data_IF_565247699811
#
_entry.id   IF_565247699811
#
_cell.length_a   1.000
_cell.length_b   1.000
_cell.length_c   1.000
_cell.angle_alpha   90.00
_cell.angle_beta   90.00
_cell.angle_gamma   90.00
#
_symmetry.space_group_name_H-M   'P 1'
#
loop_
_entity.id
_entity.type
_entity.pdbx_description
1 polymer ?
#
# COMPACT_ATOMS: atom_id res chain seq x y z
N UNK A 1 -10.58 -55.66 30.46
CA UNK A 1 -10.53 -56.90 30.39
C UNK A 1 -10.44 -57.63 28.98
N UNK A 2 -9.37 -58.12 28.79
CA UNK A 2 -9.30 -59.27 27.83
C UNK A 2 -9.40 -58.92 26.02
N UNK A 3 -7.70 -59.00 25.66
CA UNK A 3 -7.15 -59.08 24.39
C UNK A 3 -5.85 -59.10 25.07
N UNK A 4 -4.71 -59.76 24.13
CA UNK A 4 -3.38 -60.02 24.35
C UNK A 4 -2.53 -58.84 24.18
N UNK A 5 -1.50 -58.23 24.97
CA UNK A 5 -0.64 -57.14 24.27
C UNK A 5 -0.05 -57.19 23.07
N UNK A 6 -0.06 -56.14 22.52
CA UNK A 6 0.59 -55.79 21.49
C UNK A 6 1.09 -54.42 21.69
N UNK A 7 2.85 -54.35 21.55
CA UNK A 7 3.33 -52.78 21.94
C UNK A 7 2.63 -51.61 21.24
N UNK A 8 2.85 -50.63 21.98
CA UNK A 8 2.08 -49.40 21.69
C UNK A 8 3.47 -48.35 21.47
N UNK A 9 3.57 -47.75 20.21
CA UNK A 9 4.50 -46.49 20.76
C UNK A 9 3.60 -45.16 21.32
N UNK A 10 4.70 -44.59 21.93
CA UNK A 10 4.30 -43.28 22.75
C UNK A 10 3.92 -42.17 22.03
N UNK A 11 2.39 -41.75 21.31
CA UNK A 11 2.47 -40.86 20.61
C UNK A 11 2.53 -39.69 21.16
N UNK A 12 3.80 -38.66 20.85
CA UNK A 12 3.82 -37.17 21.34
C UNK A 12 2.55 -36.20 21.14
N UNK A 13 2.12 -36.06 22.65
CA UNK A 13 1.37 -34.86 22.80
C UNK A 13 2.40 -33.69 23.28
N UNK A 14 3.16 -33.34 22.65
CA UNK A 14 4.23 -32.28 23.14
C UNK A 14 3.25 -30.65 23.01
N UNK A 15 2.66 -30.05 24.09
CA UNK A 15 2.39 -28.83 23.59
C UNK A 15 2.03 -27.95 25.35
N UNK A 16 2.12 -27.28 25.40
CA UNK A 16 2.25 -25.75 26.39
C UNK A 16 0.85 -25.38 26.40
N UNK A 17 -0.09 -26.46 26.88
CA UNK A 17 -1.88 -25.76 27.01
C UNK A 17 -1.49 -24.53 27.79
N UNK A 18 -1.81 -23.02 27.46
CA UNK A 18 -1.70 -22.17 28.38
C UNK A 18 -3.14 -21.42 27.52
N UNK A 19 -4.25 -21.83 28.62
CA UNK A 19 -5.28 -20.97 28.43
C UNK A 19 -6.12 -20.39 30.10
N UNK A 20 -6.46 -19.39 30.29
CA UNK A 20 -6.60 -18.72 31.28
C UNK A 20 -7.69 -19.35 32.09
N UNK A 21 -8.29 -20.34 31.50
CA UNK A 21 -9.03 -21.20 32.37
C UNK A 21 -9.61 -22.60 31.35
N UNK A 22 -8.91 -23.39 32.06
CA UNK A 22 -9.08 -24.66 31.15
C UNK A 22 -10.22 -25.58 32.02
N UNK A 23 -11.54 -25.63 31.81
CA UNK A 23 -12.75 -25.73 32.40
C UNK A 23 -12.75 -27.46 32.15
N UNK A 24 -12.04 -27.64 31.14
CA UNK A 24 -12.22 -29.58 30.76
C UNK A 24 -10.83 -30.16 30.01
N UNK A 25 -10.83 -31.15 30.47
CA UNK A 25 -9.32 -31.57 29.57
C UNK A 25 -10.03 -32.82 28.80
N UNK A 26 -10.06 -32.77 27.72
CA UNK A 26 -10.57 -33.73 26.97
C UNK A 26 -9.63 -34.34 25.88
N UNK A 27 -9.45 -36.02 26.53
CA UNK A 27 -8.30 -36.85 25.98
C UNK A 27 -9.00 -37.31 24.89
N UNK A 28 -8.48 -37.53 23.13
CA UNK A 28 -8.99 -38.31 21.87
C UNK A 28 -10.12 -37.79 21.68
N UNK A 29 -10.18 -36.57 21.56
CA UNK A 29 -11.59 -35.91 20.73
C UNK A 29 -10.96 -34.48 20.31
N UNK A 30 -10.52 -33.98 19.26
CA UNK A 30 -11.21 -32.61 18.39
C UNK A 30 -11.29 -32.77 16.96
N UNK A 31 -12.61 -32.77 16.86
CA UNK A 31 -12.64 -32.29 15.14
C UNK A 31 -12.01 -32.62 13.99
N UNK A 32 -12.68 -33.78 13.27
CA UNK A 32 -12.05 -34.06 11.72
C UNK A 32 -11.29 -35.11 11.42
N UNK A 33 -10.47 -35.87 12.47
CA UNK A 33 -9.35 -36.66 12.15
C UNK A 33 -9.80 -37.46 13.19
N UNK A 34 -9.76 -38.97 13.24
CA UNK A 34 -10.22 -40.12 13.60
C UNK A 34 -9.30 -40.39 15.40
N UNK A 35 -10.22 -40.36 16.10
CA UNK A 35 -9.81 -40.05 17.68
C UNK A 35 -9.02 -41.44 17.89
N UNK A 36 -8.20 -41.23 19.36
CA UNK A 36 -7.24 -41.92 20.06
C UNK A 36 -8.22 -43.16 19.90
N UNK A 37 -7.70 -44.51 19.60
CA UNK A 37 -8.22 -45.59 19.78
C UNK A 37 -6.75 -46.26 20.58
N UNK A 38 -7.15 -46.60 21.92
CA UNK A 38 -6.08 -47.67 22.47
C UNK A 38 -6.40 -47.45 24.02
N UNK A 39 -6.12 -48.39 25.15
CA UNK A 39 -6.19 -48.18 26.79
C UNK A 39 -5.12 -46.96 27.26
N UNK A 40 -5.94 -45.93 27.83
CA UNK A 40 -4.75 -45.16 28.86
C UNK A 40 -4.59 -45.72 29.74
N UNK A 41 -3.09 -46.10 30.12
CA UNK A 41 -2.79 -46.91 32.04
C UNK A 41 -2.40 -45.27 32.67
N UNK A 42 -1.67 -44.30 32.10
CA UNK A 42 -1.02 -43.56 33.59
C UNK A 42 -1.74 -42.26 32.47
N UNK A 43 -2.01 -40.96 33.30
CA UNK A 43 -1.96 -39.90 33.03
C UNK A 43 -1.52 -38.88 34.07
N UNK A 44 -0.19 -38.13 33.82
CA UNK A 44 0.50 -37.17 34.82
C UNK A 44 0.04 -35.99 34.19
N UNK A 45 -0.03 -35.22 35.65
CA UNK A 45 0.27 -33.53 34.70
C UNK A 45 1.39 -32.63 35.43
N UNK A 46 1.75 -32.05 35.10
CA UNK A 46 3.20 -31.01 35.39
C UNK A 46 2.52 -29.51 35.32
N UNK A 47 3.31 -28.82 36.61
CA UNK A 47 2.72 -27.51 36.42
C UNK A 47 4.09 -26.79 36.15
N UNK A 48 5.21 -27.65 35.23
CA UNK A 48 5.95 -26.89 34.41
C UNK A 48 6.20 -27.35 33.02
N UNK A 49 6.56 -27.17 31.49
CA UNK A 49 7.05 -27.54 30.61
C UNK A 49 8.12 -28.72 31.28
N UNK A 50 7.62 -30.46 30.54
CA UNK A 50 8.57 -31.45 30.66
C UNK A 50 9.21 -32.17 29.34
N UNK A 51 10.84 -31.98 29.36
CA UNK A 51 11.24 -31.90 28.60
C UNK A 51 11.19 -33.38 27.96
N UNK A 52 11.51 -33.45 26.08
CA UNK A 52 11.47 -34.46 25.62
C UNK A 52 12.06 -35.92 26.39
N UNK A 53 13.34 -35.53 27.00
CA UNK A 53 13.97 -36.86 27.78
C UNK A 53 13.47 -37.02 28.97
N UNK A 54 12.60 -36.14 29.85
CA UNK A 54 11.99 -36.30 30.61
C UNK A 54 10.50 -37.42 30.85
N UNK A 55 9.58 -36.96 29.46
CA UNK A 55 8.67 -37.85 29.05
C UNK A 55 9.16 -39.27 28.50
N UNK A 56 10.17 -39.44 27.71
CA UNK A 56 10.86 -40.69 27.65
C UNK A 56 11.27 -41.41 28.80
N UNK A 57 11.97 -40.94 29.87
CA UNK A 57 12.06 -41.55 31.22
C UNK A 57 10.63 -41.92 31.60
N UNK A 58 9.91 -40.91 31.78
CA UNK A 58 8.64 -41.08 32.53
C UNK A 58 7.37 -42.40 32.14
N UNK A 59 8.11 -42.26 30.63
CA UNK A 59 7.24 -43.53 29.96
C UNK A 59 8.08 -44.98 29.88
N UNK A 60 9.09 -45.12 30.91
CA UNK A 60 9.78 -46.36 31.09
C UNK A 60 11.39 -46.33 30.20
N UNK A 61 11.33 -45.68 29.46
CA UNK A 61 12.38 -45.25 27.98
C UNK A 61 14.08 -44.91 28.77
N UNK A 62 14.86 -45.62 28.48
CA UNK A 62 16.24 -44.71 28.21
C UNK A 62 16.32 -43.63 26.63
N UNK A 63 16.01 -42.50 27.00
CA UNK A 63 16.12 -41.82 25.74
C UNK A 63 17.30 -41.47 24.67
N UNK A 64 18.44 -42.53 25.27
CA UNK A 64 20.11 -42.32 24.28
C UNK A 64 20.31 -43.96 24.42
N UNK A 65 19.71 -44.97 24.66
CA UNK A 65 20.24 -46.05 25.00
C UNK A 65 20.34 -46.91 23.44
N UNK A 66 19.53 -46.74 22.35
CA UNK A 66 19.37 -46.86 21.20
C UNK A 66 20.61 -46.09 20.35
N UNK A 67 20.90 -45.25 20.88
CA UNK A 67 21.95 -44.25 20.34
C UNK A 67 23.16 -44.99 20.82
N UNK A 68 23.44 -45.37 21.86
CA UNK A 68 24.70 -46.04 22.94
C UNK A 68 25.03 -47.45 22.26
N UNK A 69 23.98 -48.09 21.82
CA UNK A 69 23.95 -49.31 21.36
C UNK A 69 24.70 -49.41 20.19
N UNK A 70 24.47 -48.09 18.93
CA UNK A 70 25.35 -47.51 17.52
C UNK A 70 26.68 -47.54 18.47
N UNK A 71 27.46 -48.52 17.18
CA UNK A 71 28.67 -48.13 17.25
C UNK A 71 28.94 -46.45 16.02
N UNK A 72 30.13 -45.92 17.10
CA UNK A 72 30.22 -44.49 16.71
C UNK A 72 30.49 -43.68 15.13
N UNK A 73 30.51 -45.41 14.46
CA UNK A 73 31.07 -44.44 12.86
C UNK A 73 29.73 -44.86 12.95
N UNK A 74 28.32 -45.30 13.04
CA UNK A 74 27.05 -45.75 12.19
C UNK A 74 26.14 -44.91 13.02
N UNK A 75 26.83 -43.62 13.84
CA UNK A 75 26.04 -42.47 14.39
C UNK A 75 25.37 -41.44 13.42
N UNK A 76 24.28 -41.26 13.02
CA UNK A 76 24.35 -39.93 12.68
C UNK A 76 24.81 -38.52 13.15
N UNK A 77 24.86 -37.49 12.58
CA UNK A 77 25.00 -36.24 13.64
C UNK A 77 24.03 -35.73 14.06
N UNK A 78 22.93 -35.84 13.77
CA UNK A 78 21.88 -35.05 14.98
C UNK A 78 21.84 -36.63 16.10
N UNK A 79 21.89 -37.71 15.94
CA UNK A 79 22.10 -38.76 17.29
C UNK A 79 23.34 -38.75 17.86
N UNK A 80 25.09 -38.21 17.44
CA UNK A 80 25.90 -37.58 18.31
C UNK A 80 25.24 -36.61 18.95
N UNK A 81 24.80 -35.32 18.19
CA UNK A 81 24.69 -33.98 19.11
C UNK A 81 23.45 -34.38 20.33
N UNK A 82 22.83 -35.14 19.90
CA UNK A 82 21.25 -35.69 21.05
C UNK A 82 21.82 -36.10 22.73
N UNK A 83 22.84 -37.10 22.31
CA UNK A 83 24.19 -37.71 23.26
C UNK A 83 24.62 -36.51 23.87
N UNK A 84 25.54 -35.62 23.06
CA UNK A 84 26.52 -34.98 23.49
C UNK A 84 25.31 -34.18 24.69
N UNK A 85 23.93 -33.48 23.94
CA UNK A 85 22.98 -32.52 24.87
C UNK A 85 22.65 -33.36 26.08
N UNK A 86 22.46 -34.41 25.90
CA UNK A 86 22.22 -35.40 26.78
C UNK A 86 23.28 -34.81 27.91
N UNK A 87 24.36 -35.65 27.51
CA UNK A 87 25.29 -35.33 28.31
C UNK A 87 25.66 -34.54 29.44
N UNK A 88 25.79 -33.51 28.49
CA UNK A 88 26.46 -31.89 29.25
C UNK A 88 25.31 -31.19 29.75
N UNK A 89 23.71 -31.70 29.75
CA UNK A 89 22.64 -31.56 30.45
C UNK A 89 23.17 -32.15 32.13
N UNK A 90 23.66 -33.23 31.81
CA UNK A 90 23.72 -33.87 33.73
C UNK A 90 25.64 -33.23 34.38
N UNK A 91 26.31 -33.09 33.52
CA UNK A 91 27.82 -32.45 34.07
C UNK A 91 28.05 -31.53 33.84
N UNK A 92 27.41 -30.35 33.39
CA UNK A 92 27.67 -29.31 33.04
C UNK A 92 26.59 -28.10 34.11
N UNK A 93 26.71 -27.61 35.51
CA UNK A 93 25.71 -26.84 35.48
C UNK A 93 25.48 -25.19 34.89
N UNK A 94 26.77 -25.02 33.61
CA UNK A 94 26.17 -23.46 32.97
C UNK A 94 25.46 -24.25 31.82
N UNK A 95 25.07 -25.23 31.63
CA UNK A 95 24.78 -25.52 30.39
C UNK A 95 22.78 -25.53 30.15
N UNK A 96 22.40 -25.58 31.12
CA UNK A 96 20.92 -25.31 31.32
C UNK A 96 20.91 -23.94 31.55
N UNK A 97 21.86 -23.10 32.07
CA UNK A 97 21.57 -21.47 31.67
C UNK A 97 21.52 -21.28 30.18
N UNK A 98 22.60 -22.00 29.52
CA UNK A 98 22.94 -21.53 28.25
C UNK A 98 21.92 -21.91 27.30
N UNK A 99 21.61 -23.15 27.49
CA UNK A 99 20.48 -23.19 26.69
C UNK A 99 19.03 -22.51 26.92
N UNK A 100 18.64 -22.17 28.51
CA UNK A 100 17.31 -21.15 28.03
C UNK A 100 17.82 -19.96 27.79
N UNK A 101 19.26 -19.75 27.89
CA UNK A 101 19.52 -17.92 26.70
C UNK A 101 18.84 -18.61 25.21
N UNK A 102 19.79 -19.36 24.86
CA UNK A 102 19.11 -19.98 23.22
C UNK A 102 17.68 -20.23 23.03
N UNK A 103 17.24 -20.96 23.80
CA UNK A 103 15.47 -20.81 23.38
C UNK A 103 14.52 -19.96 23.88
N UNK A 104 15.73 -18.65 24.71
CA UNK A 104 14.94 -17.25 24.50
C UNK A 104 14.95 -16.70 23.54
N UNK A 105 16.27 -16.53 22.95
CA UNK A 105 16.57 -15.94 21.85
C UNK A 105 15.97 -16.48 20.35
N UNK A 106 15.74 -17.53 20.29
CA UNK A 106 14.68 -18.89 19.24
C UNK A 106 13.63 -17.93 19.39
N UNK A 107 12.75 -18.00 20.39
CA UNK A 107 11.40 -17.57 21.06
C UNK A 107 11.48 -16.15 20.38
N UNK A 108 12.52 -15.18 20.66
CA UNK A 108 12.89 -13.74 20.28
C UNK A 108 12.42 -13.58 18.62
N UNK A 109 13.74 -14.47 18.04
CA UNK A 109 13.44 -14.88 16.38
C UNK A 109 12.55 -15.25 15.96
N UNK A 110 11.75 -16.04 16.09
CA UNK A 110 10.33 -16.47 16.10
C UNK A 110 9.26 -15.64 16.21
N UNK A 111 9.65 -14.79 17.06
CA UNK A 111 8.50 -13.64 17.38
C UNK A 111 8.71 -12.24 16.34
N UNK A 112 10.06 -12.27 16.38
CA UNK A 112 10.20 -11.37 14.96
C UNK A 112 10.16 -11.72 13.50
N UNK A 113 10.20 -13.06 13.27
CA UNK A 113 10.12 -13.78 11.69
C UNK A 113 8.60 -14.11 11.79
N UNK A 114 8.08 -14.34 12.88
CA UNK A 114 6.11 -14.22 12.70
C UNK A 114 5.66 -12.33 12.37
N UNK A 115 6.62 -11.67 12.81
CA UNK A 115 6.08 -10.38 12.40
C UNK A 115 6.22 -9.80 10.79
N UNK A 116 7.43 -11.06 10.27
CA UNK A 116 7.77 -9.81 9.13
C UNK A 116 6.53 -10.44 8.12
N UNK A 117 6.15 -9.58 7.37
CA UNK A 117 4.63 -9.65 6.82
C UNK A 117 5.33 -10.50 5.18
N UNK A 118 4.49 -11.55 5.19
CA UNK A 118 5.04 -12.68 4.18
C UNK A 118 4.14 -12.23 3.28
N UNK A 119 4.58 -12.75 1.30
CA UNK A 119 3.55 -12.42 0.34
C UNK A 119 3.77 -13.55 -0.21
N UNK A 120 3.22 -14.35 -1.09
CA UNK A 120 3.42 -15.00 -2.04
C UNK A 120 3.74 -14.75 -3.45
N UNK A 121 5.04 -15.38 -3.92
CA UNK A 121 5.89 -14.73 -5.23
C UNK A 121 5.32 -16.16 -5.95
N UNK A 122 5.58 -15.68 -7.31
CA UNK A 122 5.86 -16.62 -8.21
C UNK A 122 6.82 -17.11 -8.71
N UNK A 123 7.68 -18.55 -7.99
CA UNK A 123 8.71 -19.44 -8.26
C UNK A 123 8.52 -19.96 -9.88
N UNK A 124 9.46 -19.97 -10.62
CA UNK A 124 9.34 -20.72 -11.40
C UNK A 124 9.77 -21.87 -11.25
N UNK A 125 9.36 -23.17 -11.67
CA UNK A 125 9.56 -24.44 -11.79
C UNK A 125 11.01 -25.38 -12.29
N UNK A 126 11.35 -26.22 -11.42
CA UNK A 126 12.12 -26.98 -11.41
C UNK A 126 11.92 -27.65 -13.09
N UNK A 127 10.79 -27.92 -13.46
CA UNK A 127 10.67 -28.71 -14.90
C UNK A 127 9.36 -27.52 -15.21
N UNK A 128 9.70 -26.63 -16.33
CA UNK A 128 8.62 -26.11 -17.30
C UNK A 128 7.82 -26.84 -17.57
N UNK A 129 6.59 -25.88 -17.66
CA UNK A 129 5.37 -26.87 -18.53
C UNK A 129 5.30 -26.29 -19.86
N UNK A 130 5.39 -27.70 -20.66
CA UNK A 130 4.71 -27.80 -21.97
C UNK A 130 3.57 -27.02 -22.69
N UNK A 131 3.98 -25.75 -23.50
CA UNK A 131 2.95 -24.91 -23.58
C UNK A 131 2.65 -24.79 -25.24
N UNK A 132 1.53 -24.95 -25.47
CA UNK A 132 0.94 -25.19 -27.23
C UNK A 132 0.42 -23.95 -27.62
N UNK A 133 0.59 -24.06 -28.98
CA UNK A 133 -0.66 -22.64 -29.80
C UNK A 133 -1.81 -23.26 -29.60
N UNK A 134 -2.94 -22.91 -29.43
CA UNK A 134 -4.47 -23.33 -29.27
C UNK A 134 -4.93 -22.64 -31.02
N UNK A 135 -4.98 -23.57 -31.90
CA UNK A 135 -5.83 -23.20 -33.07
C UNK A 135 -7.20 -22.49 -33.00
N UNK A 136 -7.70 -21.27 -33.27
CA UNK A 136 -8.87 -20.40 -33.44
C UNK A 136 -9.09 -20.17 -31.58
N UNK A 137 -7.86 -20.00 -31.13
CA UNK A 137 -8.32 -20.35 -29.15
C UNK A 137 -8.95 -21.55 -28.66
N UNK A 138 -9.20 -22.81 -29.29
CA UNK A 138 -9.56 -23.64 -28.66
C UNK A 138 -9.07 -24.26 -28.03
N UNK A 139 -9.29 -24.02 -26.19
CA UNK A 139 -8.29 -24.67 -25.36
C UNK A 139 -8.30 -26.37 -25.41
N UNK A 140 -9.49 -27.19 -26.29
CA UNK A 140 -9.54 -28.56 -26.50
C UNK A 140 -8.05 -29.10 -27.54
N UNK A 141 -8.05 -28.45 -28.05
CA UNK A 141 -6.79 -28.89 -29.48
C UNK A 141 -6.27 -27.95 -29.14
N UNK A 142 -5.14 -28.81 -28.82
CA UNK A 142 -3.72 -28.83 -28.95
C UNK A 142 -2.73 -28.65 -30.36
N UNK A 143 -2.18 -27.65 -30.66
CA UNK A 143 -1.40 -27.07 -32.13
C UNK A 143 -0.04 -27.36 -31.51
N UNK A 144 0.68 -26.69 -32.05
CA UNK A 144 2.58 -26.73 -32.03
C UNK A 144 3.19 -26.08 -30.21
N UNK A 145 3.89 -27.09 -30.07
CA UNK A 145 4.63 -27.03 -28.81
C UNK A 145 5.63 -25.60 -29.08
N UNK A 146 5.46 -24.73 -28.02
CA UNK A 146 6.49 -23.71 -27.92
C UNK A 146 7.06 -23.26 -26.91
N UNK A 147 8.23 -22.78 -26.90
CA UNK A 147 8.96 -21.98 -25.68
C UNK A 147 9.05 -20.88 -25.37
N UNK A 148 9.15 -19.93 -24.56
CA UNK A 148 9.22 -18.91 -24.15
C UNK A 148 10.52 -18.25 -25.47
N UNK A 149 9.98 -16.73 -25.47
CA UNK A 149 10.61 -15.79 -26.55
C UNK A 149 10.09 -14.55 -26.79
N UNK A 150 10.57 -13.90 -27.66
CA UNK A 150 10.65 -12.50 -27.94
C UNK A 150 9.86 -12.39 -29.40
N UNK A 151 9.25 -11.28 -29.76
CA UNK A 151 8.46 -11.31 -31.14
C UNK A 151 9.59 -10.95 -32.04
N UNK A 152 9.87 -11.25 -33.02
CA UNK A 152 11.00 -11.49 -34.35
C UNK A 152 11.10 -10.40 -34.70
N UNK A 153 10.29 -9.58 -34.65
CA UNK A 153 10.12 -7.86 -35.41
C UNK A 153 11.01 -7.15 -34.30
N UNK A 154 11.47 -7.44 -33.10
CA UNK A 154 12.30 -6.69 -32.42
C UNK A 154 13.72 -7.49 -31.81
N UNK A 155 14.67 -7.30 -31.19
CA UNK A 155 15.77 -7.60 -31.10
C UNK A 155 15.49 -9.37 -29.62
N UNK A 156 16.42 -9.98 -30.38
CA UNK A 156 16.70 -11.63 -29.80
C UNK A 156 16.92 -11.24 -28.30
N UNK A 157 16.65 -12.27 -27.47
CA UNK A 157 17.17 -12.40 -26.25
C UNK A 157 18.58 -12.85 -26.26
N UNK A 158 19.73 -12.94 -25.36
CA UNK A 158 20.78 -12.72 -25.47
C UNK A 158 21.04 -13.83 -24.32
N UNK A 159 22.13 -14.51 -24.25
CA UNK A 159 22.76 -15.56 -23.64
C UNK A 159 22.62 -15.30 -21.91
N UNK A 160 22.43 -14.07 -21.75
CA UNK A 160 22.61 -13.40 -20.72
C UNK A 160 21.45 -12.88 -20.06
N UNK A 161 20.20 -12.91 -20.51
CA UNK A 161 18.81 -13.12 -20.34
C UNK A 161 17.84 -14.00 -21.09
N UNK A 162 17.87 -15.21 -19.86
CA UNK A 162 17.55 -16.40 -20.22
C UNK A 162 15.71 -16.06 -19.98
N UNK A 163 15.33 -17.45 -20.90
CA UNK A 163 13.98 -17.19 -21.33
C UNK A 163 12.88 -17.50 -20.02
N UNK A 164 13.09 -16.45 -19.09
CA UNK A 164 12.58 -16.52 -17.82
C UNK A 164 11.95 -15.09 -17.66
N UNK A 165 11.94 -14.94 -16.47
CA UNK A 165 10.85 -13.88 -15.67
C UNK A 165 11.75 -12.29 -15.86
N UNK A 166 13.25 -13.07 -15.32
CA UNK A 166 14.42 -11.82 -15.20
C UNK A 166 14.91 -11.54 -16.13
N UNK A 167 15.25 -12.47 -17.48
CA UNK A 167 15.40 -12.60 -18.76
C UNK A 167 14.76 -11.40 -19.33
N UNK A 168 13.11 -11.76 -19.49
CA UNK A 168 12.35 -10.35 -19.82
C UNK A 168 12.20 -9.02 -19.05
N UNK A 169 12.37 -9.09 -18.19
CA UNK A 169 12.46 -7.94 -17.64
C UNK A 169 13.82 -7.06 -17.58
N UNK A 170 15.09 -7.65 -17.94
CA UNK A 170 16.10 -6.74 -18.54
C UNK A 170 16.03 -7.01 -20.35
N UNK A 171 15.29 -7.51 -21.17
CA UNK A 171 15.19 -7.62 -22.71
C UNK A 171 14.20 -5.91 -22.46
N UNK A 172 13.21 -6.27 -21.79
CA UNK A 172 11.73 -4.71 -21.76
C UNK A 172 13.01 -3.35 -21.61
N UNK A 173 14.01 -3.87 -20.70
CA UNK A 173 14.29 -2.18 -20.19
C UNK A 173 15.78 -2.24 -21.48
N UNK A 174 15.90 -2.99 -22.00
CA UNK A 174 17.37 -3.33 -23.33
C UNK A 174 17.39 -1.82 -23.68
N UNK A 175 18.38 -1.23 -24.06
CA UNK A 175 18.90 -0.22 -25.21
C UNK A 175 18.32 -0.47 -26.85
N UNK A 176 18.28 -1.76 -26.83
CA UNK A 176 17.72 -2.23 -28.17
C UNK A 176 16.22 -2.40 -28.47
N UNK A 177 15.78 -1.98 -27.35
CA UNK A 177 14.03 -2.03 -27.17
C UNK A 177 13.84 -0.81 -27.63
N UNK A 178 13.42 -0.51 -28.66
CA UNK A 178 12.98 0.87 -29.43
C UNK A 178 11.57 1.53 -28.74
N UNK A 179 10.71 0.81 -27.39
CA UNK A 179 9.62 1.17 -27.35
C UNK A 179 9.38 1.64 -25.55
N UNK A 180 10.59 0.51 -24.61
CA UNK A 180 10.06 1.28 -23.45
C UNK A 180 10.60 2.54 -23.10
N UNK A 181 11.59 3.44 -23.94
CA UNK A 181 11.98 4.86 -23.32
C UNK A 181 10.81 5.31 -23.66
N UNK A 182 10.37 5.46 -25.24
CA UNK A 182 9.30 6.57 -25.82
C UNK A 182 8.34 6.41 -24.74
N UNK A 183 7.60 4.90 -24.51
CA UNK A 183 6.46 4.74 -23.61
C UNK A 183 6.44 5.98 -22.37
N UNK A 184 7.94 5.63 -21.79
CA UNK A 184 8.59 5.85 -20.24
C UNK A 184 8.01 7.24 -20.67
N UNK A 185 8.65 8.23 -21.31
CA UNK A 185 9.01 9.41 -21.84
C UNK A 185 7.40 10.22 -21.85
N UNK A 186 7.00 9.14 -22.85
CA UNK A 186 5.57 9.87 -23.29
C UNK A 186 5.06 9.91 -22.42
N UNK A 187 4.67 9.07 -21.26
CA UNK A 187 3.81 9.03 -20.07
C UNK A 187 4.60 10.49 -19.31
N UNK A 188 6.12 10.78 -19.31
CA UNK A 188 6.12 11.31 -18.47
C UNK A 188 6.20 12.88 -18.70
N UNK A 189 5.72 13.36 -19.74
CA UNK A 189 6.02 14.20 -21.16
C UNK A 189 4.81 14.56 -20.70
N UNK A 190 3.57 13.63 -20.93
CA UNK A 190 2.29 13.95 -20.21
C UNK A 190 1.34 14.37 -19.33
N UNK A 191 2.26 14.19 -17.92
CA UNK A 191 2.48 15.05 -16.69
C UNK A 191 2.48 16.14 -16.53
N UNK A 192 3.26 16.41 -17.50
CA UNK A 192 3.64 17.83 -17.18
C UNK A 192 3.39 19.00 -18.09
N UNK A 193 3.07 18.34 -19.38
CA UNK A 193 2.07 19.28 -20.60
C UNK A 193 0.62 19.20 -20.65
N UNK A 194 0.59 17.97 -20.07
CA UNK A 194 -0.87 17.69 -19.98
C UNK A 194 -1.26 16.99 -21.49
N UNK A 195 -0.78 16.85 -22.68
CA UNK A 195 -0.68 16.03 -23.62
C UNK A 195 0.16 15.31 -23.65
N UNK A 196 0.28 13.71 -24.23
CA UNK A 196 1.43 13.48 -24.50
C UNK A 196 1.94 13.78 -25.96
N UNK A 197 3.04 13.43 -26.40
CA UNK A 197 3.58 13.26 -28.18
C UNK A 197 3.20 12.52 -28.40
N UNK A 198 2.83 11.35 -28.17
CA UNK A 198 1.83 10.02 -29.26
C UNK A 198 0.43 10.48 -28.12
N UNK A 199 -0.50 11.00 -28.90
CA UNK A 199 -2.24 10.76 -28.71
C UNK A 199 -2.32 9.55 -27.53
N UNK A 200 -1.83 8.53 -28.05
CA UNK A 200 -2.50 6.99 -28.03
C UNK A 200 -1.34 6.84 -26.89
N UNK A 201 -1.73 7.21 -25.20
CA UNK A 201 -0.35 6.56 -24.09
C UNK A 201 -0.28 5.15 -23.92
N UNK A 202 -1.71 4.36 -24.43
CA UNK A 202 -1.51 2.96 -24.47
C UNK A 202 -1.15 1.40 -25.56
N UNK A 203 -0.96 2.57 -26.71
CA UNK A 203 -0.60 2.55 -27.93
C UNK A 203 0.08 3.07 -29.13
N UNK A 204 1.28 2.44 -28.93
CA UNK A 204 2.46 2.64 -30.12
C UNK A 204 2.90 1.96 -31.41
N UNK A 205 1.94 1.17 -31.38
CA UNK A 205 1.79 0.55 -32.69
C UNK A 205 0.79 0.75 -33.79
N UNK A 206 0.10 -0.24 -34.46
CA UNK A 206 -0.37 0.30 -35.89
C UNK A 206 -1.54 0.71 -35.72
N UNK A 207 -1.99 0.45 -34.26
CA UNK A 207 -3.98 1.23 -34.28
C UNK A 207 -3.47 2.54 -33.63
N UNK A 208 -2.07 2.76 -32.69
CA UNK A 208 -1.88 4.11 -32.03
C UNK A 208 -1.83 5.08 -33.08
N UNK A 209 -2.02 6.49 -32.39
CA UNK A 209 -1.38 7.63 -33.37
C UNK A 209 0.28 7.94 -33.54
N UNK A 210 0.22 8.76 -34.59
CA UNK A 210 1.81 8.99 -34.86
C UNK A 210 2.39 10.38 -33.85
N UNK A 211 3.84 10.28 -33.12
CA UNK A 211 4.10 11.24 -32.64
C UNK A 211 4.37 12.57 -33.29
N UNK A 212 3.40 13.83 -32.40
CA UNK A 212 3.42 14.84 -32.75
C UNK A 212 4.62 15.30 -33.33
N UNK A 213 5.71 15.10 -32.10
CA UNK A 213 7.44 15.24 -32.26
C UNK A 213 8.40 14.42 -32.56
N UNK A 214 8.42 13.81 -33.98
CA UNK A 214 8.73 12.15 -33.32
C UNK A 214 10.64 12.39 -32.99
N UNK A 215 11.26 13.68 -33.80
CA UNK A 215 12.30 13.80 -33.26
C UNK A 215 12.99 14.35 -31.59
N UNK A 216 12.00 15.09 -31.46
CA UNK A 216 11.69 15.05 -29.45
C UNK A 216 11.85 14.13 -28.74
N UNK A 217 10.97 13.35 -29.29
CA UNK A 217 10.27 11.81 -28.68
C UNK A 217 12.00 11.22 -28.61
N UNK A 218 12.31 10.71 -29.61
CA UNK A 218 13.54 9.89 -30.00
C UNK A 218 14.76 10.43 -29.39
N UNK A 219 14.72 11.75 -29.36
CA UNK A 219 16.04 12.45 -28.51
C UNK A 219 16.00 12.57 -27.14
N UNK A 220 14.62 12.77 -26.63
CA UNK A 220 14.70 12.34 -24.96
C UNK A 220 14.62 10.58 -24.36
N UNK A 221 13.88 9.96 -25.41
CA UNK A 221 14.41 8.43 -25.20
C UNK A 221 15.48 8.02 -25.47
N UNK A 222 16.80 8.53 -25.91
CA UNK A 222 17.82 8.52 -26.10
C UNK A 222 18.46 8.69 -25.15
N UNK A 223 18.11 10.19 -24.34
CA UNK A 223 18.44 11.15 -23.24
C UNK A 223 18.30 10.07 -21.73
N UNK A 224 16.99 9.34 -21.93
CA UNK A 224 16.71 8.57 -20.52
C UNK A 224 17.62 7.75 -20.70
N UNK A 225 17.75 6.94 -21.78
CA UNK A 225 18.67 5.38 -21.55
C UNK A 225 19.75 5.93 -21.08
N UNK A 226 20.50 6.85 -21.37
CA UNK A 226 22.06 7.61 -21.68
C UNK A 226 22.15 7.98 -20.32
N UNK A 227 21.33 8.49 -19.49
CA UNK A 227 21.41 9.35 -17.95
C UNK A 227 21.38 7.85 -17.28
N UNK A 228 20.66 6.90 -17.39
CA UNK A 228 20.59 5.55 -16.55
C UNK A 228 19.34 4.92 -16.44
N UNK A 229 18.46 5.49 -16.91
CA UNK A 229 17.22 5.58 -17.41
C UNK A 229 16.65 6.75 -15.51
N UNK A 230 17.28 7.51 -15.40
CA UNK A 230 16.77 8.99 -14.31
C UNK A 230 16.03 9.76 -14.62
N UNK A 231 15.00 9.30 -13.79
CA UNK A 231 13.83 9.62 -14.13
C UNK A 231 14.02 11.88 -13.25
N UNK A 232 14.22 11.75 -12.70
CA UNK A 232 14.65 12.72 -11.96
C UNK A 232 15.41 13.66 -13.21
N UNK A 233 16.54 13.52 -13.87
CA UNK A 233 17.00 14.03 -14.43
C UNK A 233 16.25 14.52 -15.71
N UNK A 234 15.56 13.44 -16.36
CA UNK A 234 14.47 13.45 -17.31
C UNK A 234 13.43 14.56 -17.03
N UNK A 235 12.59 14.62 -15.55
CA UNK A 235 12.26 15.69 -15.26
C UNK A 235 12.39 16.95 -15.16
N UNK A 236 13.28 17.59 -14.68
CA UNK A 236 14.72 18.91 -14.35
C UNK A 236 14.58 18.80 -16.24
N UNK A 237 15.41 18.00 -16.98
CA UNK A 237 15.24 18.30 -18.17
C UNK A 237 14.24 19.28 -18.73
N UNK A 238 12.88 18.73 -18.58
CA UNK A 238 11.91 19.20 -18.96
C UNK A 238 11.48 20.19 -18.34
N UNK A 239 11.25 20.42 -16.85
CA UNK A 239 10.93 21.58 -16.39
C UNK A 239 11.94 22.73 -16.39
N UNK A 240 12.77 22.44 -16.48
CA UNK A 240 14.18 23.51 -17.74
C UNK A 240 13.59 24.29 -18.90
N UNK A 241 13.35 23.30 -19.44
CA UNK A 241 13.16 23.77 -20.93
C UNK A 241 12.44 24.86 -21.05
N UNK A 242 12.99 25.54 -22.50
CA UNK A 242 12.21 27.28 -22.73
C UNK A 242 10.69 26.82 -22.62
N UNK A 243 10.24 25.94 -23.42
CA UNK A 243 9.50 25.21 -23.73
C UNK A 243 8.05 25.67 -22.56
N UNK A 244 8.79 24.44 -21.20
CA UNK A 244 7.77 24.76 -20.10
C UNK A 244 7.82 26.06 -19.40
N UNK A 245 9.07 26.88 -19.53
CA UNK A 245 9.07 27.73 -19.04
C UNK A 245 8.16 29.12 -19.71
N UNK A 246 7.21 29.05 -20.46
CA UNK A 246 6.76 29.91 -21.30
C UNK A 246 5.22 30.00 -20.63
N UNK A 247 4.86 31.34 -20.38
CA UNK A 247 3.78 32.03 -20.28
C UNK A 247 2.44 31.48 -20.95
N UNK A 248 1.75 30.22 -19.81
CA UNK A 248 -0.48 29.90 -20.92
C UNK A 248 -0.54 30.91 -21.11
N UNK A 249 -0.82 32.32 -20.89
CA UNK A 249 -1.66 33.77 -21.03
C UNK A 249 -1.96 33.73 -22.25
N UNK A 250 -1.53 32.95 -23.23
CA UNK A 250 -1.81 32.96 -24.87
C UNK A 250 -2.56 31.73 -25.65
N UNK A 251 -3.76 31.86 -25.71
CA UNK A 251 -5.13 30.75 -26.19
C UNK A 251 -4.61 30.44 -27.36
N UNK A 252 -4.40 29.18 -27.27
CA UNK A 252 -3.75 28.77 -28.51
C UNK A 252 -5.22 28.63 -29.71
N UNK A 253 -4.73 28.62 -30.71
CA UNK A 253 -5.35 28.20 -31.72
C UNK A 253 -5.64 26.80 -32.00
N UNK A 254 -7.26 26.51 -32.65
CA UNK A 254 -7.39 25.32 -33.12
C UNK A 254 -6.46 24.48 -33.86
N UNK A 255 -5.25 24.24 -33.49
CA UNK A 255 -4.21 22.88 -34.24
C UNK A 255 -4.93 21.65 -34.15
N UNK A 256 -4.22 20.76 -34.99
CA UNK A 256 -4.47 19.44 -35.17
C UNK A 256 -3.45 18.63 -34.06
N UNK A 257 -2.39 19.61 -34.00
CA UNK A 257 -1.56 19.13 -32.97
C UNK A 257 -1.33 19.98 -31.96
N UNK A 258 -0.83 19.60 -30.21
CA UNK A 258 -0.51 20.35 -29.43
C UNK A 258 0.68 21.32 -29.75
N UNK A 259 0.88 22.53 -29.60
CA UNK A 259 2.17 23.77 -29.87
C UNK A 259 2.72 23.39 -28.25
N UNK A 260 2.29 22.87 -27.23
CA UNK A 260 2.84 22.51 -26.18
C UNK A 260 2.98 24.19 -25.29
N UNK A 261 2.39 25.54 -25.77
CA UNK A 261 2.58 26.39 -25.40
C UNK A 261 1.78 27.10 -24.23
N UNK A 262 0.95 25.77 -23.87
CA UNK A 262 -0.14 26.66 -22.68
C UNK A 262 -0.42 24.92 -22.16
N UNK A 263 -0.71 24.57 -20.41
CA UNK A 263 -0.36 23.53 -20.38
C UNK A 263 -2.57 23.52 -20.96
N UNK A 264 -3.35 22.46 -20.48
CA UNK A 264 -4.54 22.35 -20.64
C UNK A 264 -5.18 22.05 -19.14
N UNK A 265 -6.23 23.15 -19.26
CA UNK A 265 -6.74 22.62 -18.37
C UNK A 265 -7.04 21.27 -17.66
N UNK A 266 -6.71 20.96 -16.49
CA UNK A 266 -6.73 19.41 -15.84
C UNK A 266 -7.10 19.09 -14.51
N UNK A 267 -7.98 18.40 -13.97
CA UNK A 267 -8.05 18.17 -12.92
C UNK A 267 -6.65 17.72 -12.42
N UNK A 268 -6.57 17.57 -10.89
CA UNK A 268 -5.72 16.86 -10.18
C UNK A 268 -6.54 15.44 -10.15
N UNK A 269 -5.31 14.40 -10.17
CA UNK A 269 -5.55 12.78 -9.55
C UNK A 269 -6.31 12.92 -8.03
N UNK A 270 -7.28 11.78 -7.76
CA UNK A 270 -8.15 11.98 -6.53
C UNK A 270 -7.15 11.70 -5.44
N UNK A 271 -5.76 11.13 -5.73
CA UNK A 271 -4.40 11.06 -4.46
C UNK A 271 -3.91 12.52 -4.55
N UNK A 272 -3.69 13.47 -5.02
CA UNK A 272 -3.51 14.83 -4.98
C UNK A 272 -4.56 15.79 -4.67
N UNK A 273 -5.96 15.66 -5.39
CA UNK A 273 -6.58 16.43 -4.34
C UNK A 273 -6.82 16.25 -3.11
N UNK A 274 -6.84 15.13 -2.10
CA UNK A 274 -6.54 14.53 -1.04
C UNK A 274 -5.65 14.91 -0.30
N UNK A 275 -4.28 14.46 -0.81
CA UNK A 275 -2.95 14.72 -0.02
C UNK A 275 -2.29 16.40 -0.31
N UNK A 276 -3.16 16.99 -1.23
CA UNK A 276 -2.91 18.43 -1.57
C UNK A 276 -3.81 19.06 -0.03
N UNK A 277 -4.76 18.77 -0.02
CA UNK A 277 -5.93 19.16 1.43
C UNK A 277 -5.07 19.03 2.50
N UNK A 278 -4.86 18.03 3.02
CA UNK A 278 -4.18 17.21 4.23
C UNK A 278 -2.81 18.16 3.89
N UNK A 279 -1.99 18.57 3.25
CA UNK A 279 -0.76 19.37 3.04
C UNK A 279 -1.09 20.37 3.08
N UNK A 280 -2.09 21.33 2.64
CA UNK A 280 -2.82 22.69 2.93
C UNK A 280 -3.36 22.99 4.36
N UNK A 281 -3.53 21.73 4.54
CA UNK A 281 -4.18 21.92 6.65
C UNK A 281 -2.90 21.69 7.32
N UNK A 282 -2.32 21.61 7.21
CA UNK A 282 -0.85 20.48 7.92
C UNK A 282 -0.69 19.99 8.74
N UNK A 283 -1.53 18.68 8.30
CA UNK A 283 -2.00 17.84 8.57
C UNK A 283 -1.36 16.55 8.19
N UNK A 284 -0.87 16.92 6.68
CA UNK A 284 -0.01 15.70 6.03
C UNK A 284 1.49 14.48 7.12
N UNK A 285 1.48 13.51 7.17
CA UNK A 285 2.42 12.96 7.50
C UNK A 285 3.30 12.72 6.65
N UNK A 286 4.70 12.82 6.99
CA UNK A 286 5.52 12.73 5.42
C UNK A 286 6.33 11.47 5.39
N UNK A 287 6.00 10.74 6.83
CA UNK A 287 6.88 9.62 6.56
C UNK A 287 6.38 8.80 5.32
N UNK A 288 7.99 8.24 4.81
CA UNK A 288 8.37 7.17 3.77
C UNK A 288 8.13 5.96 5.13
N UNK A 289 7.45 4.90 3.92
CA UNK A 289 7.71 3.41 4.41
C UNK A 289 6.14 3.59 5.71
N UNK A 290 6.63 1.87 5.47
CA UNK A 290 5.27 1.09 7.11
C UNK A 290 4.09 0.62 6.69
N UNK A 291 3.16 -0.02 7.28
CA UNK A 291 2.23 -0.34 6.94
C UNK A 291 1.33 0.42 6.28
N UNK A 292 0.26 0.04 5.06
CA UNK A 292 -0.97 0.61 4.89
C UNK A 292 -1.70 0.95 5.94
N UNK A 293 -2.42 2.27 6.07
CA UNK A 293 -3.01 2.65 6.93
C UNK A 293 -4.82 3.17 6.52
N UNK A 294 -6.00 3.17 7.36
CA UNK A 294 -6.86 3.43 7.12
C UNK A 294 -7.86 4.06 7.70
N UNK A 295 -7.52 5.26 6.48
CA UNK A 295 -8.14 6.80 7.07
C UNK A 295 -9.84 6.84 6.94
N UNK A 296 -10.68 7.92 7.16
CA UNK A 296 -11.79 7.98 7.39
C UNK A 296 -12.59 7.59 5.82
N UNK A 297 -13.62 6.71 6.12
CA UNK A 297 -14.11 5.59 5.52
C UNK A 297 -15.97 5.51 6.33
N UNK A 298 -17.30 5.86 5.44
CA UNK A 298 -18.23 5.32 5.98
C UNK A 298 -18.66 3.98 6.66
N UNK A 299 -19.10 4.13 7.72
CA UNK A 299 -19.04 2.81 8.25
C UNK A 299 -19.93 2.19 7.16
N UNK A 300 -20.25 0.63 7.13
CA UNK A 300 -20.67 -0.73 6.55
C UNK A 300 -21.05 -1.29 5.40
N UNK A 301 -20.01 0.01 4.86
CA UNK A 301 -19.48 -0.59 3.09
C UNK A 301 -18.94 -2.02 2.98
N UNK A 302 -17.88 -2.42 3.74
CA UNK A 302 -17.10 -3.92 3.77
C UNK A 302 -17.97 -4.33 4.23
N UNK A 303 -19.40 -4.82 5.31
CA UNK A 303 -20.09 -5.80 5.62
C UNK A 303 -20.73 -5.73 4.27
N UNK A 304 -20.80 -5.43 3.47
CA UNK A 304 -22.19 -5.32 2.19
C UNK A 304 -21.92 -6.65 1.42
N UNK A 305 -20.17 -6.29 1.22
CA UNK A 305 -19.43 -7.06 0.09
C UNK A 305 -19.29 -8.62 0.59
N UNK A 306 -19.06 -8.76 2.21
CA UNK A 306 -18.36 -9.50 2.86
C UNK A 306 -18.96 -10.80 2.62
N UNK A 307 -18.46 -11.99 1.90
CA UNK A 307 -18.90 -13.07 2.19
C UNK A 307 -18.50 -14.03 2.64
N UNK A 308 -19.17 -14.80 3.90
CA UNK A 308 -18.40 -15.28 5.26
C UNK A 308 -17.37 -14.87 5.61
N UNK A 309 -17.91 -14.52 7.43
CA UNK A 309 -16.77 -13.77 7.95
C UNK A 309 -15.86 -15.11 9.01
N UNK A 310 -15.67 -16.07 8.71
CA UNK A 310 -14.94 -17.15 9.40
C UNK A 310 -13.61 -17.68 8.14
N UNK A 311 -14.01 -16.94 6.93
CA UNK A 311 -12.54 -17.75 6.14
C UNK A 311 -11.82 -16.48 5.06
N UNK A 312 -11.86 -15.08 5.66
CA UNK A 312 -11.31 -13.84 4.89
C UNK A 312 -11.06 -13.13 5.82
N UNK A 313 -9.73 -12.23 5.27
CA UNK A 313 -9.17 -11.11 6.27
C UNK A 313 -9.62 -10.12 6.44
N UNK A 314 -10.61 -9.35 5.71
CA UNK A 314 -10.81 -8.31 5.45
C UNK A 314 -12.26 -7.77 5.27
N UNK A 315 -12.98 -8.33 6.24
CA UNK A 315 -14.41 -7.95 6.55
C UNK A 315 -15.02 -7.07 7.00
N UNK A 316 -14.67 -6.24 8.04
CA UNK A 316 -14.54 -5.19 8.54
C UNK A 316 -13.39 -4.09 8.58
N UNK A 317 -14.21 -2.65 8.15
CA UNK A 317 -13.00 -1.74 8.01
C UNK A 317 -12.70 -1.60 9.44
N UNK A 318 -11.94 -1.43 9.76
CA UNK A 318 -11.49 -0.76 11.13
C UNK A 318 -10.33 0.47 11.31
N UNK A 319 -11.29 1.90 11.13
CA UNK A 319 -10.49 3.26 10.88
C UNK A 319 -9.52 3.35 12.24
N UNK A 320 -7.67 4.24 11.00
CA UNK A 320 -7.17 4.23 12.40
C UNK A 320 -7.03 5.53 12.89
N UNK A 321 -6.09 5.65 13.60
CA UNK A 321 -6.46 7.01 14.64
C UNK A 321 -5.07 8.00 14.62
N UNK A 322 -5.05 8.99 14.93
CA UNK A 322 -4.10 10.08 14.99
C UNK A 322 -3.59 10.31 13.45
N UNK A 323 -2.25 10.38 13.59
CA UNK A 323 -1.44 10.24 12.26
C UNK A 323 -1.87 9.39 10.98
N UNK A 324 -2.50 8.25 11.32
CA UNK A 324 -2.93 7.12 10.28
C UNK A 324 -3.77 8.02 9.30
N UNK A 325 -4.69 8.64 9.74
CA UNK A 325 -6.02 9.48 9.07
C UNK A 325 -5.02 10.44 7.87
N UNK A 326 -4.30 11.11 7.88
CA UNK A 326 -3.66 12.13 7.40
C UNK A 326 -2.42 11.41 6.92
N UNK A 327 -1.82 10.11 6.36
CA UNK A 327 -0.82 9.69 5.84
C UNK A 327 -1.35 10.09 3.91
N UNK A 328 -0.15 9.96 3.24
CA UNK A 328 -0.29 10.37 1.56
C UNK A 328 -0.94 9.13 1.05
N UNK A 329 -2.35 9.46 0.40
CA UNK A 329 -2.99 8.21 -0.41
C UNK A 329 -2.50 7.23 -0.82
N UNK A 330 -1.52 7.16 -1.34
CA UNK A 330 -0.49 6.40 -1.91
C UNK A 330 -0.10 4.56 -0.53
N UNK A 331 -0.59 5.04 0.57
CA UNK A 331 -0.57 4.03 1.84
C UNK A 331 -1.76 3.34 2.78
N UNK A 332 -2.78 4.42 1.72
CA UNK A 332 -4.09 3.84 1.77
C UNK A 332 -4.36 2.59 1.61
N UNK A 333 -5.11 1.62 2.49
CA UNK A 333 -5.45 0.29 2.36
C UNK A 333 -6.56 0.33 1.13
N UNK A 334 -6.23 -0.51 0.08
CA UNK A 334 -7.03 -0.53 -0.67
C UNK A 334 -7.66 -2.05 -1.11
N UNK A 335 -9.10 -2.19 -0.90
CA UNK A 335 -9.65 -3.65 -1.05
C UNK A 335 -10.24 -3.53 -2.24
N UNK A 336 -9.69 -4.34 -2.94
CA UNK A 336 -10.19 -4.84 -4.44
C UNK A 336 -11.94 -4.68 -4.45
N UNK A 337 -12.46 -4.88 -3.79
CA UNK A 337 -14.28 -5.04 -3.86
C UNK A 337 -15.05 -3.68 -3.44
N UNK A 338 -13.61 -2.75 -2.59
CA UNK A 338 -14.44 -2.04 -2.03
C UNK A 338 -13.26 -0.59 -1.31
N UNK A 339 -13.28 -0.10 -3.27
CA UNK A 339 -12.00 1.18 -3.13
C UNK A 339 -12.05 2.04 -1.92
N UNK A 340 -10.96 2.93 -1.73
CA UNK A 340 -11.25 3.98 -0.66
C UNK A 340 -12.48 5.19 -1.66
N UNK A 341 -13.51 5.24 -0.93
CA UNK A 341 -14.78 5.71 -1.47
C UNK A 341 -14.53 7.76 -1.68
N UNK A 342 -13.67 8.15 -1.01
CA UNK A 342 -13.42 9.49 -1.36
C UNK A 342 -12.42 9.08 -2.89
N UNK A 343 -11.74 8.24 -3.03
CA UNK A 343 -10.79 8.45 -4.03
C UNK A 343 -11.57 7.59 -5.58
N UNK A 344 -12.40 7.41 -4.77
CA UNK A 344 -13.38 6.58 -5.81
C UNK A 344 -14.41 7.46 -6.86
N UNK A 345 -14.69 8.52 -5.83
CA UNK A 345 -15.91 9.50 -6.27
C UNK A 345 -14.58 10.84 -6.93
N UNK A 346 -13.87 10.60 -6.90
CA UNK A 346 -12.74 11.27 -7.92
C UNK A 346 -12.09 10.98 -8.79
N UNK A 347 -12.79 9.93 -9.44
CA UNK A 347 -12.07 8.75 -10.77
C UNK A 347 -10.91 7.65 -10.22
N UNK A 348 -10.35 7.19 -9.06
CA UNK A 348 -9.58 6.80 -8.84
C UNK A 348 -9.36 5.47 -9.51
N UNK A 349 -8.45 4.77 -10.10
CA UNK A 349 -8.92 3.39 -10.60
C UNK A 349 -9.24 2.14 -10.09
N UNK A 350 -9.61 1.96 -9.83
CA UNK A 350 -10.30 0.68 -8.54
C UNK A 350 -9.02 -0.74 -8.85
N UNK A 351 -8.20 -0.74 -9.71
CA UNK A 351 -6.96 -2.07 -9.78
C UNK A 351 -7.24 -3.11 -10.23
N UNK A 352 -8.67 -2.93 -10.48
CA UNK A 352 -8.98 -4.73 -11.26
C UNK A 352 -8.03 -4.84 -12.64
N UNK A 353 -7.84 -3.78 -13.57
CA UNK A 353 -7.54 -3.44 -14.85
C UNK A 353 -6.30 -2.70 -14.44
N UNK A 354 -5.53 -2.55 -16.17
CA UNK A 354 -4.56 -1.68 -16.01
C UNK A 354 -4.87 -0.60 -17.06
N UNK A 355 -4.69 0.68 -16.28
CA UNK A 355 -5.49 2.39 -16.99
C UNK A 355 -4.21 2.82 -16.93
N UNK A 356 -3.84 2.59 -18.30
CA UNK A 356 -3.03 3.87 -19.15
C UNK A 356 -3.43 5.04 -18.67
N UNK A 357 -4.50 5.45 -19.09
CA UNK A 357 -5.08 6.91 -18.48
C UNK A 357 -6.66 7.28 -18.33
N UNK A 358 -6.33 8.10 -17.07
CA UNK A 358 -7.13 8.05 -16.40
C UNK A 358 -8.49 8.47 -16.57
N UNK A 359 -9.44 8.35 -16.50
CA UNK A 359 -10.82 8.91 -16.79
C UNK A 359 -10.85 10.22 -15.33
N UNK A 360 -11.43 11.17 -16.31
CA UNK A 360 -11.95 12.58 -15.35
C UNK A 360 -13.26 13.13 -15.77
N UNK A 361 -13.95 13.06 -14.56
CA UNK A 361 -15.67 13.24 -14.16
C UNK A 361 -15.27 14.54 -13.43
N UNK A 362 -16.46 15.43 -13.58
CA UNK A 362 -17.08 16.56 -12.76
C UNK A 362 -18.33 16.10 -12.46
N UNK A 363 -18.58 16.12 -11.62
CA UNK A 363 -19.84 15.35 -10.57
C UNK A 363 -20.27 15.79 -9.39
N UNK A 364 -21.81 16.41 -9.24
CA UNK A 364 -22.14 16.95 -8.27
C UNK A 364 -21.42 16.35 -6.96
N UNK A 365 -21.33 15.05 -7.05
CA UNK A 365 -21.17 13.99 -5.72
C UNK A 365 -19.92 14.41 -5.27
N UNK A 366 -19.04 15.18 -6.30
CA UNK A 366 -17.36 15.45 -5.78
C UNK A 366 -17.34 16.69 -5.34
N UNK A 367 -18.20 17.74 -5.34
CA UNK A 367 -18.70 18.75 -4.40
C UNK A 367 -19.06 18.38 -3.43
N UNK A 368 -19.90 17.62 -3.04
CA UNK A 368 -20.31 17.32 -1.58
C UNK A 368 -19.47 16.51 -0.78
N UNK A 369 -18.61 16.08 -1.33
CA UNK A 369 -17.59 15.30 -0.94
C UNK A 369 -16.14 16.46 -0.78
N UNK A 370 -15.99 17.19 -1.48
CA UNK A 370 -15.42 18.18 -0.45
C UNK A 370 -15.91 19.14 0.42
N UNK A 371 -17.28 19.44 0.49
CA UNK A 371 -17.44 20.12 1.57
C UNK A 371 -17.89 19.29 2.76
N UNK A 372 -17.82 18.11 2.34
CA UNK A 372 -18.43 17.40 4.04
C UNK A 372 -17.72 16.37 4.40
N UNK A 373 -16.34 15.73 3.69
CA UNK A 373 -15.70 14.69 4.23
C UNK A 373 -15.16 15.27 5.17
N UNK A 374 -14.85 14.41 6.20
CA UNK A 374 -13.58 14.90 7.22
C UNK A 374 -12.63 15.28 7.00
N UNK A 375 -11.40 15.01 6.41
CA UNK A 375 -10.41 14.98 5.70
C UNK A 375 -10.29 16.04 5.28
N UNK A 376 -11.31 16.83 4.51
CA UNK A 376 -11.27 18.40 3.97
C UNK A 376 -11.87 19.46 5.11
N UNK A 377 -12.54 19.07 5.51
CA UNK A 377 -13.33 20.05 6.76
C UNK A 377 -12.01 20.34 7.76
N UNK A 378 -11.32 18.98 8.00
CA UNK A 378 -9.87 19.40 9.35
C UNK A 378 -8.80 20.37 8.79
N UNK A 379 -8.83 19.84 7.04
CA UNK A 379 -8.17 20.56 6.87
C UNK A 379 -8.00 21.89 6.09
N UNK A 380 -9.37 21.99 6.03
CA UNK A 380 -9.96 23.61 5.98
C UNK A 380 -9.40 24.32 7.39
N UNK A 381 -10.18 23.61 8.71
CA UNK A 381 -9.87 24.20 9.77
C UNK A 381 -8.25 23.94 10.33
N UNK A 382 -7.05 23.02 9.65
CA UNK A 382 -6.12 23.69 10.00
C UNK A 382 -5.51 24.58 9.86
N UNK A 383 -5.70 24.90 7.83
CA UNK A 383 -5.63 25.91 7.19
C UNK A 383 -5.79 26.74 8.21
N UNK A 384 -6.84 27.49 8.68
CA UNK A 384 -7.65 28.31 9.18
C UNK A 384 -6.79 28.82 10.49
N UNK A 385 -6.90 27.68 11.31
CA UNK A 385 -6.04 28.17 12.61
C UNK A 385 -4.64 28.31 12.34
N UNK A 386 -3.32 28.01 11.17
CA UNK A 386 -2.17 28.08 10.49
C UNK A 386 -2.34 29.89 10.49
N UNK A 387 -3.00 30.26 9.56
CA UNK A 387 -3.67 31.70 9.16
C UNK A 387 -3.96 32.63 10.58
N UNK A 388 -4.82 32.25 11.08
CA UNK A 388 -5.19 32.96 12.68
C UNK A 388 -3.66 33.09 13.08
N UNK A 389 -3.04 32.51 13.46
CA UNK A 389 -1.38 32.75 14.47
C UNK A 389 -0.52 33.63 13.36
N UNK A 390 -0.69 33.35 12.20
CA UNK A 390 0.19 34.43 11.76
C UNK A 390 0.09 36.27 11.90
N UNK A 391 1.07 37.09 12.39
CA UNK A 391 0.69 38.13 12.59
C UNK A 391 0.48 39.29 11.29
N UNK A 392 -0.99 39.07 10.58
CA UNK A 392 -0.89 39.28 9.38
C UNK A 392 -2.69 40.18 9.61
N UNK A 393 -2.76 41.17 9.19
CA UNK A 393 -4.20 41.50 8.64
C UNK A 393 -4.89 40.40 8.29
N UNK A 394 -6.53 40.90 7.77
CA UNK A 394 -7.05 40.07 7.60
C UNK A 394 -6.95 39.71 5.93
N UNK A 395 -6.84 40.92 4.99
CA UNK A 395 -6.66 41.25 3.56
C UNK A 395 -5.60 40.11 3.15
N UNK A 396 -4.15 40.52 4.25
CA UNK A 396 -2.79 39.26 3.95
C UNK A 396 -3.12 38.07 4.36
N UNK A 397 -4.04 37.44 5.13
CA UNK A 397 -4.67 36.48 5.18
C UNK A 397 -4.96 35.73 4.48
N UNK A 398 -5.96 36.65 3.84
CA UNK A 398 -6.45 36.12 2.75
C UNK A 398 -5.93 36.08 1.49
N UNK A 399 -4.92 37.14 1.60
CA UNK A 399 -4.06 37.19 0.36
C UNK A 399 -2.95 35.76 0.18
N UNK A 400 -2.74 35.37 1.59
CA UNK A 400 -1.80 34.15 2.26
C UNK A 400 -2.49 32.70 1.58
N UNK A 401 -4.11 32.92 1.99
CA UNK A 401 -4.71 31.49 1.94
C UNK A 401 -4.64 31.07 0.09
N UNK A 402 -4.52 32.67 -0.90
CA UNK A 402 -4.80 32.15 -2.19
C UNK A 402 -3.62 31.53 -3.03
N UNK A 403 -2.24 32.32 -2.00
CA UNK A 403 -0.95 31.81 -2.35
C UNK A 403 -0.98 30.48 -2.01
N UNK A 404 -1.28 29.71 -0.84
CA UNK A 404 -1.31 28.21 -0.27
C UNK A 404 -2.10 27.96 -1.35
N UNK A 405 -3.48 27.79 -1.36
CA UNK A 405 -4.07 27.07 -1.94
C UNK A 405 -4.28 26.94 -4.07
N UNK A 406 -4.03 28.30 -4.09
CA UNK A 406 -4.06 28.17 -5.52
C UNK A 406 -3.46 29.00 -6.63
N UNK A 407 -1.75 28.90 -5.57
CA UNK A 407 -0.77 29.44 -6.08
C UNK A 407 -0.68 30.66 -6.69
N UNK A 408 -1.65 31.45 -6.79
CA UNK A 408 -1.53 33.02 -7.58
C UNK A 408 -1.78 33.99 -6.29
N UNK A 409 -1.59 35.53 -6.81
CA UNK A 409 -2.19 36.42 -6.06
C UNK A 409 -3.47 36.10 -5.77
N UNK A 410 -4.40 36.78 -4.95
CA UNK A 410 -5.80 36.60 -5.05
C UNK A 410 -6.24 38.05 -6.27
N UNK A 411 -7.33 38.47 -6.55
CA UNK A 411 -7.39 39.45 -7.04
C UNK A 411 -8.50 40.30 -6.54
N UNK A 412 -9.36 41.81 -6.50
CA UNK A 412 -9.73 42.83 -5.68
C UNK A 412 -11.38 42.31 -5.58
N UNK A 413 -11.63 42.01 -6.78
CA UNK A 413 -13.14 41.23 -6.61
C UNK A 413 -13.20 39.79 -5.70
N UNK A 414 -12.20 39.08 -5.69
CA UNK A 414 -12.19 38.10 -4.94
C UNK A 414 -12.11 38.16 -3.39
N UNK A 415 -10.79 39.39 -3.15
CA UNK A 415 -10.46 39.75 -1.85
C UNK A 415 -11.56 40.41 -1.05
N UNK A 416 -12.95 41.35 -2.04
CA UNK A 416 -14.25 41.83 -1.49
C UNK A 416 -14.67 40.82 -1.14
N UNK A 417 -15.30 39.48 -1.97
CA UNK A 417 -16.26 38.36 -1.68
C UNK A 417 -15.44 37.81 -0.68
N UNK A 418 -14.74 37.23 -0.44
CA UNK A 418 -14.13 36.26 0.79
C UNK A 418 -14.10 37.28 2.05
N UNK A 419 -13.91 38.75 1.98
CA UNK A 419 -14.06 39.80 3.18
C UNK A 419 -15.51 39.06 3.44
N UNK A 420 -16.69 39.76 2.19
CA UNK A 420 -18.11 39.58 2.87
C UNK A 420 -18.71 38.42 3.53
N UNK A 421 -17.94 36.99 2.77
CA UNK A 421 -18.25 35.96 3.02
C UNK A 421 -17.70 35.85 4.96
N UNK A 422 -16.34 36.02 5.05
CA UNK A 422 -16.09 36.10 6.44
C UNK A 422 -16.98 36.88 7.35
N UNK A 423 -17.25 38.07 6.81
CA UNK A 423 -18.25 38.69 8.08
C UNK A 423 -19.46 38.14 7.83
N UNK A 424 -20.07 37.45 7.10
CA UNK A 424 -21.18 36.70 7.32
C UNK A 424 -21.15 35.53 8.46
N UNK A 425 -20.05 34.62 8.54
CA UNK A 425 -19.87 33.90 8.96
C UNK A 425 -19.27 34.14 10.57
N UNK A 426 -18.84 35.06 10.64
CA UNK A 426 -18.25 35.82 11.83
C UNK A 426 -20.04 35.86 12.38
N UNK A 427 -20.72 36.72 12.01
CA UNK A 427 -21.95 37.17 12.62
C UNK A 427 -22.36 35.95 12.60
N UNK A 428 -22.63 35.10 12.05
CA UNK A 428 -23.70 34.04 12.09
C UNK A 428 -23.39 32.64 13.51
N UNK A 429 -21.72 32.19 13.70
CA UNK A 429 -21.13 32.13 14.77
C UNK A 429 -21.31 32.52 15.52
N UNK A 430 -21.12 34.12 16.04
CA UNK A 430 -21.39 34.86 17.01
C UNK A 430 -22.62 34.96 17.39
N UNK A 431 -23.96 34.57 16.86
CA UNK A 431 -25.37 34.03 17.55
C UNK A 431 -25.41 32.75 17.68
N UNK A 432 -24.95 31.66 17.00
CA UNK A 432 -24.97 30.26 17.03
C UNK A 432 -23.28 29.55 17.67
N UNK A 433 -22.79 29.73 18.76
CA UNK A 433 -21.57 29.30 19.26
C UNK A 433 -21.53 27.54 19.64
N UNK A 434 -23.31 26.91 19.40
CA UNK A 434 -23.03 25.39 19.14
C UNK A 434 -22.91 25.29 17.85
N UNK A 435 -23.15 25.59 17.01
CA UNK A 435 -23.09 25.33 15.46
C UNK A 435 -21.54 25.16 14.90
N UNK A 436 -20.57 26.45 15.64
CA UNK A 436 -19.19 26.70 15.73
C UNK A 436 -18.71 25.63 16.31
N UNK A 437 -19.22 25.26 17.16
CA UNK A 437 -18.14 24.42 18.27
C UNK A 437 -18.46 22.69 17.27
N UNK A 438 -19.67 22.91 16.90
CA UNK A 438 -19.99 21.42 15.98
C UNK A 438 -18.75 21.52 14.80
N UNK A 439 -18.97 22.54 14.27
CA UNK A 439 -17.62 22.03 12.95
C UNK A 439 -16.23 22.13 13.25
N UNK A 440 -15.88 22.57 14.46
CA UNK A 440 -14.69 22.47 15.18
C UNK A 440 -14.48 21.16 15.93
N UNK A 441 -15.56 19.96 16.44
CA UNK A 441 -15.83 19.12 16.25
C UNK A 441 -15.66 17.65 15.49
N UNK A 442 -15.72 18.49 14.05
CA UNK A 442 -15.72 17.33 13.08
C UNK A 442 -14.53 17.00 12.91
N UNK A 443 -14.94 15.43 13.14
CA UNK A 443 -13.21 14.55 12.78
C UNK A 443 -12.61 14.20 14.45
N UNK A 444 -11.57 13.87 14.32
CA UNK A 444 -10.29 13.75 15.53
C UNK A 444 -9.14 14.07 15.36
N UNK A 445 -9.00 15.27 13.69
CA UNK A 445 -7.80 16.56 14.63
C UNK A 445 -8.22 17.62 15.23
N UNK A 446 -7.31 17.82 16.69
CA UNK A 446 -7.41 18.58 17.92
C UNK A 446 -6.84 20.02 17.27
N UNK A 447 -7.57 20.82 17.36
CA UNK A 447 -7.05 22.14 16.89
C UNK A 447 -6.29 22.37 18.67
N UNK A 448 -5.02 22.62 18.47
CA UNK A 448 -4.07 23.19 19.34
C UNK A 448 -4.23 24.83 19.55
N UNK A 449 -5.03 25.12 20.60
CA UNK A 449 -4.51 26.93 20.97
C UNK A 449 -5.86 27.27 21.54
N UNK A 450 -5.17 28.67 21.99
CA UNK A 450 -6.42 29.58 22.66
C UNK A 450 -6.61 30.65 21.55
N UNK A 451 -7.38 30.34 20.39
CA UNK A 451 -7.56 31.19 19.36
C UNK A 451 -9.69 31.20 19.54
N UNK A 452 -10.24 31.99 19.13
CA UNK A 452 -12.05 32.32 19.66
C UNK A 452 -12.30 30.98 18.84
N UNK A 453 -13.38 30.72 19.16
CA UNK A 453 -14.27 29.50 18.63
C UNK A 453 -15.23 30.53 17.03
N UNK A 454 -15.21 31.20 17.36
CA UNK A 454 -16.19 31.92 16.59
C UNK A 454 -15.36 32.42 15.20
N UNK A 455 -14.19 32.83 15.47
CA UNK A 455 -13.17 33.44 14.70
C UNK A 455 -12.61 32.12 13.62
N UNK A 456 -12.00 31.23 14.15
CA UNK A 456 -11.72 29.62 13.71
C UNK A 456 -12.79 29.56 13.02
N UNK A 457 -14.41 29.68 13.74
CA UNK A 457 -14.87 28.41 12.62
C UNK A 457 -15.67 29.31 11.44
N UNK A 458 -15.30 30.61 11.33
CA UNK A 458 -15.33 31.40 10.25
C UNK A 458 -14.65 31.52 9.47
N UNK A 459 -13.17 31.28 10.06
CA UNK A 459 -11.71 31.23 8.85
C UNK A 459 -11.81 29.63 8.42
N UNK A 460 -12.23 28.49 8.85
CA UNK A 460 -12.60 27.56 8.39
C UNK A 460 -13.69 27.02 7.14
N UNK A 461 -14.36 28.05 7.37
CA UNK A 461 -15.49 28.20 5.85
C UNK A 461 -14.87 28.42 5.14
N UNK A 462 -13.92 30.15 5.27
CA UNK A 462 -13.55 30.99 4.01
C UNK A 462 -12.02 29.66 3.35
N UNK A 463 -11.56 29.56 4.33
CA UNK A 463 -10.29 27.82 3.69
C UNK A 463 -10.90 27.33 3.13
N UNK A 464 -12.13 26.45 3.33
CA UNK A 464 -13.22 25.37 2.78
C UNK A 464 -13.58 25.93 1.79
N UNK A 465 -14.38 26.66 1.44
CA UNK A 465 -14.68 27.38 0.41
C UNK A 465 -13.67 27.90 -0.73
N UNK A 466 -12.83 28.51 -0.32
CA UNK A 466 -11.32 28.24 -1.10
C UNK A 466 -10.88 26.87 -2.07
N UNK A 467 -10.65 26.24 -0.98
CA UNK A 467 -10.36 24.82 -1.21
C UNK A 467 -10.92 23.81 -2.28
N UNK A 468 -12.26 24.20 -2.43
CA UNK A 468 -13.39 23.57 -3.36
C UNK A 468 -13.65 24.07 -4.29
N UNK A 469 -12.68 25.14 -5.17
CA UNK A 469 -12.90 26.01 -6.42
C UNK A 469 -12.07 24.98 -6.88
N UNK A 470 -12.61 25.48 -8.46
CA UNK A 470 -12.08 25.04 -9.61
C UNK A 470 -11.09 25.31 -9.83
N UNK A 471 -10.16 26.24 -9.19
CA UNK A 471 -8.93 26.45 -9.16
C UNK A 471 -7.99 26.10 -8.46
N UNK A 472 -8.22 25.60 -6.92
CA UNK A 472 -7.74 24.51 -6.32
C UNK A 472 -8.03 22.98 -6.45
N UNK A 473 -8.61 22.32 -7.52
CA UNK A 473 -8.70 21.38 -7.89
C UNK A 473 -8.12 20.89 -9.29
N UNK A 474 -7.28 21.89 -9.88
CA UNK A 474 -6.91 22.04 -11.66
C UNK A 474 -5.46 22.18 -11.11
N UNK A 475 -5.05 21.74 -12.67
CA UNK A 475 -3.29 22.30 -12.13
C UNK A 475 -3.53 24.10 -12.93
N UNK A 476 -2.65 24.31 -12.50
CA UNK A 476 -2.69 26.16 -12.87
C UNK A 476 -2.26 25.88 -14.31
#
# INVERSE_FOLDING_TARGET
>A
MDGDATSFELLKATGLLTAPSISELSIGGASGASGFRGMIDEVRAFSRKVTDDEVSRLGGGNPIRTIIDLPENERTDEQTEKLARYVLRQTDPGFEKLQATIDEQQSVLDGITKSISTTMVMSERDEPRKTFVFPSGTYQTKGEEVSPGTPSVLHSMTSEMPPNRLGLAHWIVDKRNPLTARVTVNRIWALFFGSPLVATVEDFGTRGSLPSHPKLLDWLAVEFIESGWDVKHLVKLITTSRTYQQSSNQMVSERPFPLYSSFPRQRLTAETIRDAAISNGGLLVDRIGGSSVYPYHPRGLWKEVSFNPRDFTAQIYIQGRGEDLYRRSMYTFWKRTVPPPELAVFDAVNRETCVARRPVTNTPMQALVLMNSPTHVESARGLANQLLRMELSQDERLSRLFRIVVSRPILDAELLVLTTLLDSQLKAFKRDQTAAQALLDFGESNVIGTIDVTELAAWTVVCSTVMMTDEALYKP
#
